data_IF_695261630485
#
_entry.id   IF_695261630485
#
_cell.length_a   1.000
_cell.length_b   1.000
_cell.length_c   1.000
_cell.angle_alpha   90.00
_cell.angle_beta   90.00
_cell.angle_gamma   90.00
#
_symmetry.space_group_name_H-M   'P 1'
#
loop_
_entity.id
_entity.type
_entity.pdbx_description
1 polymer ?
#
# COMPACT_ATOMS: atom_id res chain seq x y z
N UNK A 1 29.57 1.64 10.25
CA UNK A 1 28.38 1.65 10.62
C UNK A 1 27.76 3.43 11.20
N UNK A 2 28.22 4.02 11.79
CA UNK A 2 27.53 5.33 12.03
C UNK A 2 27.14 5.95 10.69
N UNK A 3 27.69 5.82 9.75
CA UNK A 3 27.51 6.67 8.60
C UNK A 3 26.11 6.46 8.12
N UNK A 4 25.61 5.17 8.09
CA UNK A 4 24.13 4.97 7.70
C UNK A 4 23.23 5.26 8.41
N UNK A 5 23.19 5.99 9.25
CA UNK A 5 22.14 6.36 10.37
C UNK A 5 22.52 8.35 9.93
N UNK A 6 23.63 8.40 9.55
CA UNK A 6 23.59 9.93 9.17
C UNK A 6 22.96 10.30 8.21
N UNK A 7 23.71 9.64 6.94
CA UNK A 7 22.71 9.78 5.53
C UNK A 7 21.65 9.02 5.54
N UNK A 8 20.73 8.36 6.06
CA UNK A 8 19.58 8.07 6.30
C UNK A 8 18.62 9.05 6.96
N UNK A 9 19.09 9.25 7.87
CA UNK A 9 18.56 10.60 8.46
C UNK A 9 18.56 12.07 8.23
N UNK A 10 19.46 12.01 7.63
CA UNK A 10 19.66 13.29 6.90
C UNK A 10 18.71 13.64 5.44
N UNK A 11 18.95 12.00 4.75
CA UNK A 11 17.80 12.15 3.35
C UNK A 11 16.19 11.97 4.22
N UNK A 12 15.53 11.43 5.15
CA UNK A 12 14.53 11.64 5.90
C UNK A 12 13.99 13.21 6.36
N UNK A 13 15.00 13.95 6.85
CA UNK A 13 14.73 15.48 6.81
C UNK A 13 14.25 16.02 5.76
N UNK A 14 15.40 15.60 4.79
CA UNK A 14 14.92 16.36 3.69
C UNK A 14 14.02 16.27 3.06
N UNK A 15 13.33 14.30 2.78
CA UNK A 15 11.93 14.51 2.67
C UNK A 15 10.96 14.94 3.39
N UNK A 16 11.13 14.95 4.49
CA UNK A 16 9.99 15.55 5.77
C UNK A 16 10.02 17.43 5.28
N UNK A 17 11.04 18.02 5.16
CA UNK A 17 11.02 19.25 4.52
C UNK A 17 10.26 19.39 3.34
N UNK A 18 10.56 18.27 2.19
CA UNK A 18 10.29 18.61 1.00
C UNK A 18 8.36 18.66 1.21
N UNK A 19 8.14 17.54 1.88
CA UNK A 19 6.76 17.33 2.33
C UNK A 19 5.79 18.23 3.27
N UNK A 20 6.56 18.97 4.28
CA UNK A 20 5.74 20.29 4.67
C UNK A 20 5.63 21.27 3.79
N UNK A 21 6.51 21.23 2.28
CA UNK A 21 6.49 22.44 1.59
C UNK A 21 5.23 22.04 0.69
N UNK A 22 4.79 20.76 0.46
CA UNK A 22 4.57 20.64 -0.80
C UNK A 22 3.15 19.83 -0.62
N UNK A 23 2.84 19.54 0.70
CA UNK A 23 1.57 18.14 0.97
C UNK A 23 0.35 19.88 1.45
N UNK A 24 -0.74 19.64 1.11
CA UNK A 24 -1.82 20.12 1.47
C UNK A 24 -2.88 19.09 1.98
N UNK A 25 -3.58 19.33 2.78
CA UNK A 25 -4.33 17.96 3.56
C UNK A 25 -5.80 18.07 2.37
N UNK A 26 -6.38 18.90 1.91
CA UNK A 26 -7.30 19.07 0.88
C UNK A 26 -7.24 20.01 -0.30
N UNK A 27 -7.69 19.32 -1.45
CA UNK A 27 -7.33 19.76 -2.38
C UNK A 27 -7.62 21.41 -2.44
N UNK A 28 -8.60 21.94 -1.51
CA UNK A 28 -8.85 23.68 -1.85
C UNK A 28 -7.72 23.94 -0.88
N UNK A 29 -6.75 23.70 -0.05
CA UNK A 29 -5.72 23.89 0.39
C UNK A 29 -4.71 23.89 -0.14
N UNK A 30 -4.35 23.42 -1.44
CA UNK A 30 -3.36 22.95 -1.88
C UNK A 30 -2.87 24.33 -3.39
N UNK A 31 -1.65 24.93 -2.91
CA UNK A 31 -1.21 26.83 -3.47
C UNK A 31 -0.86 26.11 -4.90
N UNK A 32 -1.01 25.21 -5.33
CA UNK A 32 -0.50 25.10 -7.22
C UNK A 32 -1.61 24.10 -7.78
N UNK A 33 -2.63 23.68 -7.45
CA UNK A 33 -3.90 22.81 -8.26
C UNK A 33 -4.78 23.96 -9.08
N UNK A 34 -4.48 23.46 -10.01
CA UNK A 34 -5.20 24.00 -11.32
C UNK A 34 -7.24 24.08 -10.85
N UNK A 35 -8.07 25.17 -11.08
CA UNK A 35 -8.81 25.19 -10.64
C UNK A 35 -10.22 24.76 -11.25
N UNK A 36 -9.77 23.88 -12.35
CA UNK A 36 -10.51 22.78 -13.32
C UNK A 36 -10.56 21.10 -12.36
N UNK A 37 -9.04 21.37 -12.11
CA UNK A 37 -8.92 19.61 -11.37
C UNK A 37 -9.79 19.81 -9.76
N UNK A 38 -9.31 20.75 -9.10
CA UNK A 38 -9.93 21.02 -7.65
C UNK A 38 -11.68 20.98 -8.03
N UNK A 39 -12.33 21.59 -9.36
CA UNK A 39 -13.53 21.58 -9.20
C UNK A 39 -14.15 20.25 -9.75
N UNK A 40 -13.38 18.88 -10.31
CA UNK A 40 -13.65 18.01 -10.66
C UNK A 40 -13.51 16.95 -9.98
N UNK A 41 -12.72 17.64 -8.63
CA UNK A 41 -12.73 16.31 -7.66
C UNK A 41 -13.09 16.62 -6.37
N UNK A 42 -13.98 17.71 -6.12
CA UNK A 42 -14.95 18.41 -5.11
C UNK A 42 -16.21 18.20 -5.70
N UNK A 43 -16.44 18.35 -7.30
CA UNK A 43 -18.03 17.17 -7.76
C UNK A 43 -17.81 15.92 -7.46
N UNK A 44 -16.75 14.80 -7.99
CA UNK A 44 -17.10 13.65 -7.20
C UNK A 44 -17.12 13.36 -5.58
N UNK A 45 -16.48 13.95 -4.67
CA UNK A 45 -16.54 14.19 -3.49
C UNK A 45 -18.07 14.48 -2.76
N UNK A 46 -18.67 15.30 -3.63
CA UNK A 46 -19.59 16.16 -3.46
C UNK A 46 -20.83 14.76 -3.61
N UNK A 47 -20.94 13.68 -4.30
CA UNK A 47 -21.70 12.72 -4.87
C UNK A 47 -21.51 11.90 -4.02
N UNK A 48 -20.13 11.52 -3.33
CA UNK A 48 -20.07 10.90 -2.02
C UNK A 48 -20.29 11.11 -0.75
N UNK A 49 -20.62 12.43 -0.57
CA UNK A 49 -20.69 13.03 0.87
C UNK A 49 -22.37 13.12 1.10
N UNK A 50 -23.09 13.10 0.30
CA UNK A 50 -24.55 12.86 0.32
C UNK A 50 -25.08 11.93 1.65
N UNK A 51 -23.92 10.48 1.50
CA UNK A 51 -24.08 9.92 2.95
C UNK A 51 -24.10 10.42 4.17
N UNK A 52 -25.27 10.74 4.82
CA UNK A 52 -25.40 11.33 6.09
C UNK A 52 -24.67 10.39 6.97
N UNK A 53 -23.99 11.56 7.49
CA UNK A 53 -23.04 10.94 9.05
C UNK A 53 -23.54 9.78 10.15
N UNK A 54 -23.64 8.68 9.45
CA UNK A 54 -23.85 7.13 10.57
C UNK A 54 -22.57 7.25 11.47
N UNK A 55 -22.62 6.99 12.36
CA UNK A 55 -22.27 6.97 13.57
C UNK A 55 -21.23 5.60 13.59
N UNK A 56 -20.05 5.42 12.99
CA UNK A 56 -19.84 4.23 12.91
C UNK A 56 -19.68 3.08 13.57
N UNK A 57 -20.04 1.72 12.89
CA UNK A 57 -20.65 0.97 14.01
C UNK A 57 -19.41 -0.37 14.69
N UNK A 58 -18.73 -0.09 15.31
CA UNK A 58 -18.22 -0.62 15.87
C UNK A 58 -18.34 -1.63 15.68
N UNK A 59 -18.78 -2.07 17.11
CA UNK A 59 -19.52 -3.93 17.30
C UNK A 59 -19.48 -4.33 15.88
N UNK A 60 -20.74 -4.11 14.79
CA UNK A 60 -20.48 -4.63 13.45
C UNK A 60 -19.10 -4.94 12.97
N UNK A 61 -18.42 -3.82 12.97
CA UNK A 61 -16.99 -4.34 12.55
C UNK A 61 -16.27 -5.52 12.88
N UNK A 62 -16.27 -4.98 14.33
CA UNK A 62 -15.26 -6.71 15.25
C UNK A 62 -16.66 -7.97 15.11
N UNK A 63 -17.49 -8.29 14.79
CA UNK A 63 -18.17 -8.61 14.89
C UNK A 63 -18.58 -9.50 13.59
N UNK A 64 -17.75 -8.96 12.46
CA UNK A 64 -17.89 -9.14 11.34
C UNK A 64 -16.65 -10.80 10.45
N UNK A 65 -17.16 -11.60 9.73
CA UNK A 65 -15.95 -12.39 9.83
C UNK A 65 -14.78 -12.00 8.57
N UNK A 66 -15.37 -11.23 7.79
CA UNK A 66 -14.33 -10.10 6.41
C UNK A 66 -13.08 -10.11 7.60
N UNK A 67 -13.21 -9.40 8.80
CA UNK A 67 -12.47 -8.37 9.53
C UNK A 67 -11.33 -9.12 9.96
N UNK A 68 -11.78 -9.97 10.60
CA UNK A 68 -11.00 -11.46 10.99
C UNK A 68 -10.31 -12.26 10.12
N UNK A 69 -10.80 -12.55 8.94
CA UNK A 69 -9.99 -13.09 7.86
C UNK A 69 -8.64 -12.32 7.96
N UNK A 70 -9.24 -10.95 7.22
CA UNK A 70 -8.19 -9.61 7.36
C UNK A 70 -7.33 -9.77 8.09
N UNK A 71 -7.66 -9.82 9.29
CA UNK A 71 -6.65 -9.96 10.55
C UNK A 71 -5.41 -10.47 10.40
N UNK A 72 -6.07 -11.95 10.36
CA UNK A 72 -5.00 -13.41 10.08
C UNK A 72 -4.07 -12.96 9.08
N UNK A 73 -4.43 -12.65 7.72
CA UNK A 73 -3.96 -12.81 6.82
C UNK A 73 -2.93 -11.56 7.11
N UNK A 74 -3.20 -10.30 7.59
CA UNK A 74 -2.07 -9.27 7.83
C UNK A 74 -1.11 -9.54 8.87
N UNK A 75 -1.37 -10.50 10.12
CA UNK A 75 -0.56 -11.26 10.79
C UNK A 75 0.81 -12.25 10.11
N UNK A 76 -0.07 -13.40 9.40
CA UNK A 76 1.17 -14.05 8.86
C UNK A 76 1.19 -13.16 7.38
N UNK A 77 1.50 -12.26 7.04
CA UNK A 77 2.17 -11.69 6.16
C UNK A 77 3.22 -10.75 6.77
N UNK A 78 2.61 -10.08 7.91
CA UNK A 78 3.81 -9.63 8.48
C UNK A 78 4.96 -10.74 8.82
N UNK A 79 4.61 -11.50 9.67
CA UNK A 79 5.37 -12.68 10.42
C UNK A 79 5.96 -13.29 9.05
N UNK A 80 5.71 -13.56 7.78
CA UNK A 80 6.07 -14.29 6.50
C UNK A 80 7.46 -13.41 6.18
N UNK A 81 6.95 -11.78 6.40
CA UNK A 81 8.06 -10.82 5.70
C UNK A 81 9.23 -10.26 6.50
N UNK A 82 8.36 -10.45 7.86
CA UNK A 82 9.77 -10.25 9.10
C UNK A 82 10.98 -11.67 9.07
N UNK A 83 10.35 -12.44 8.52
CA UNK A 83 11.17 -13.92 8.41
C UNK A 83 12.17 -13.99 7.51
N UNK A 84 11.53 -13.59 6.70
CA UNK A 84 12.19 -13.31 5.06
C UNK A 84 13.81 -12.34 5.10
N UNK A 85 13.07 -10.91 5.96
CA UNK A 85 13.95 -10.27 6.39
C UNK A 85 14.94 -10.52 7.35
N UNK A 86 14.82 -11.19 8.16
CA UNK A 86 15.52 -11.54 8.88
C UNK A 86 16.51 -12.78 8.55
N UNK A 87 16.04 -13.78 7.70
CA UNK A 87 16.89 -15.20 7.49
C UNK A 87 17.50 -14.85 6.42
N UNK A 88 17.07 -13.65 5.82
CA UNK A 88 17.65 -14.32 3.86
C UNK A 88 18.98 -13.57 4.18
N UNK A 89 19.78 -12.88 4.74
CA UNK A 89 20.91 -12.26 5.59
C UNK A 89 21.73 -13.33 6.08
N UNK A 90 21.47 -14.23 6.89
CA UNK A 90 21.90 -15.26 7.85
C UNK A 90 21.99 -16.58 6.77
N UNK A 91 21.15 -16.71 5.97
CA UNK A 91 20.99 -17.70 5.05
C UNK A 91 22.58 -17.85 3.91
N UNK A 92 21.93 -15.98 3.50
CA UNK A 92 23.03 -16.03 2.33
C UNK A 92 24.70 -15.99 2.80
N UNK A 93 24.85 -15.68 3.92
CA UNK A 93 26.12 -16.01 5.09
C UNK A 93 26.56 -17.25 5.18
N UNK A 94 25.54 -18.23 5.81
CA UNK A 94 25.99 -19.24 6.35
C UNK A 94 25.90 -20.32 5.44
N UNK A 95 25.08 -20.57 4.11
CA UNK A 95 25.34 -21.59 3.32
C UNK A 95 25.58 -21.13 2.24
N UNK A 96 25.18 -20.13 1.66
CA UNK A 96 25.70 -19.36 0.11
C UNK A 96 27.29 -19.29 0.58
N UNK A 97 28.27 -18.59 1.63
CA UNK A 97 29.47 -18.69 1.51
C UNK A 97 30.20 -16.96 1.17
N UNK A 98 29.17 -16.18 0.71
CA UNK A 98 29.69 -15.06 0.31
C UNK A 98 30.02 -14.00 1.30
N UNK A 99 30.95 -13.31 0.93
CA UNK A 99 31.23 -12.49 2.09
C UNK A 99 30.33 -11.27 2.19
N UNK A 100 30.26 -10.72 3.22
CA UNK A 100 29.23 -9.46 3.62
C UNK A 100 29.28 -8.33 3.07
N UNK A 101 30.16 -8.08 2.36
CA UNK A 101 30.29 -6.51 1.85
C UNK A 101 29.61 -6.79 0.03
N UNK A 102 29.45 -8.19 -0.59
CA UNK A 102 29.04 -8.22 -1.93
C UNK A 102 27.08 -8.82 -1.47
N UNK A 103 27.27 -8.90 -0.03
CA UNK A 103 25.51 -9.89 -0.28
C UNK A 103 24.66 -8.45 0.08
N UNK A 104 24.77 -7.35 0.41
CA UNK A 104 23.87 -6.12 0.11
C UNK A 104 23.01 -6.16 -1.07
N UNK A 105 24.12 -6.12 -2.32
CA UNK A 105 23.35 -6.20 -3.76
C UNK A 105 22.32 -7.26 -3.80
N UNK A 106 22.97 -8.29 -3.34
CA UNK A 106 21.96 -9.92 -3.91
C UNK A 106 21.05 -9.96 -3.02
N UNK A 107 20.96 -9.41 -1.97
CA UNK A 107 20.06 -9.63 -0.42
C UNK A 107 18.80 -8.30 -0.96
N UNK A 108 19.44 -7.36 -1.57
CA UNK A 108 18.07 -6.08 -2.30
C UNK A 108 17.58 -6.41 -3.82
N UNK A 109 18.09 -7.56 -4.31
CA UNK A 109 17.99 -7.82 -5.69
C UNK A 109 16.22 -8.62 -5.47
N UNK A 110 16.04 -9.40 -4.31
CA UNK A 110 14.48 -10.22 -4.37
C UNK A 110 13.21 -9.05 -4.24
N UNK A 111 14.35 -7.90 -3.70
CA UNK A 111 13.10 -6.55 -3.26
C UNK A 111 12.83 -5.71 -4.47
N UNK A 112 13.88 -5.48 -5.06
CA UNK A 112 13.80 -5.21 -6.31
C UNK A 112 13.22 -5.76 -7.19
N UNK A 113 13.58 -7.07 -7.44
CA UNK A 113 12.19 -7.50 -8.44
C UNK A 113 11.05 -7.52 -8.35
N UNK A 114 10.70 -7.43 -6.81
CA UNK A 114 9.28 -7.33 -6.30
C UNK A 114 8.97 -6.01 -7.12
N UNK A 115 9.19 -5.04 -6.58
CA UNK A 115 9.34 -3.55 -7.25
C UNK A 115 9.23 -3.28 -8.87
N UNK A 116 9.88 -4.27 -9.66
CA UNK A 116 10.34 -4.08 -10.99
C UNK A 116 8.73 -4.89 -11.21
N UNK A 117 8.54 -6.00 -10.62
CA UNK A 117 7.11 -6.52 -11.31
C UNK A 117 5.62 -6.03 -10.54
N UNK A 118 5.71 -4.92 -9.80
CA UNK A 118 4.74 -4.58 -9.41
C UNK A 118 4.09 -3.63 -10.72
N UNK A 119 4.73 -2.41 -11.42
CA UNK A 119 4.45 -1.79 -12.32
C UNK A 119 3.49 -2.47 -13.16
N UNK A 120 4.23 -3.46 -14.31
CA UNK A 120 3.39 -4.60 -14.90
C UNK A 120 1.96 -5.04 -14.71
N UNK A 121 2.27 -5.42 -13.19
CA UNK A 121 0.68 -6.13 -12.52
C UNK A 121 -0.14 -4.84 -12.24
N UNK A 122 0.07 -3.67 -11.55
CA UNK A 122 -0.56 -2.82 -11.64
C UNK A 122 -1.15 -2.31 -13.43
N UNK A 123 -0.48 -1.73 -13.75
CA UNK A 123 -1.01 -1.59 -15.41
C UNK A 123 -2.03 -2.88 -16.07
N UNK A 124 -1.88 -3.88 -15.05
CA UNK A 124 -2.65 -5.20 -16.24
C UNK A 124 -3.85 -4.89 -15.71
N UNK A 125 -3.93 -5.00 -14.19
CA UNK A 125 -5.03 -4.50 -13.34
C UNK A 125 -5.97 -3.47 -13.92
N UNK A 126 -5.32 -2.31 -13.90
CA UNK A 126 -5.97 -1.03 -14.97
C UNK A 126 -6.79 -1.91 -16.02
N UNK A 127 -6.04 -2.05 -17.38
CA UNK A 127 -6.56 -2.58 -18.50
C UNK A 127 -7.95 -3.78 -17.94
N UNK A 128 -7.12 -4.38 -17.23
CA UNK A 128 -8.78 -5.97 -17.05
C UNK A 128 -9.57 -5.06 -16.48
N UNK A 129 -9.86 -3.89 -15.69
CA UNK A 129 -10.65 -3.22 -15.43
C UNK A 129 -11.35 -1.79 -16.25
N UNK A 130 -10.75 -1.44 -17.09
CA UNK A 130 -11.29 -0.62 -18.26
C UNK A 130 -12.14 -1.56 -19.19
N UNK A 131 -11.48 -2.97 -19.79
CA UNK A 131 -12.20 -3.58 -20.39
C UNK A 131 -13.74 -4.86 -19.87
N UNK A 132 -13.89 -4.18 -18.63
CA UNK A 132 -14.44 -5.03 -18.14
C UNK A 132 -14.91 -6.49 -18.42
N UNK A 133 -13.50 -7.45 -18.66
CA UNK A 133 -13.24 -8.80 -18.93
C UNK A 133 -13.74 -9.61 -17.28
N UNK A 134 -13.57 -8.91 -15.87
CA UNK A 134 -13.35 -9.77 -14.90
C UNK A 134 -14.64 -8.78 -14.16
N UNK A 135 -15.45 -9.65 -12.96
CA UNK A 135 -16.01 -8.41 -12.05
C UNK A 135 -14.72 -8.12 -11.22
N UNK A 136 -15.38 -6.58 -10.92
CA UNK A 136 -14.53 -5.81 -10.43
C UNK A 136 -14.40 -6.54 -8.80
N UNK A 137 -14.77 -7.61 -8.86
CA UNK A 137 -14.27 -8.47 -7.31
C UNK A 137 -13.55 -8.91 -7.19
N UNK A 138 -13.34 -9.74 -8.46
CA UNK A 138 -12.64 -10.47 -8.75
C UNK A 138 -11.04 -9.67 -9.03
N UNK A 139 -11.19 -9.26 -9.70
CA UNK A 139 -9.73 -8.35 -9.92
C UNK A 139 -8.84 -7.63 -8.34
N UNK A 140 -9.79 -7.06 -8.07
CA UNK A 140 -9.71 -6.19 -6.67
C UNK A 140 -8.70 -7.29 -5.75
N UNK A 141 -9.50 -8.99 -5.32
CA UNK A 141 -9.09 -9.83 -4.84
C UNK A 141 -7.83 -10.08 -5.43
N UNK A 142 -7.31 -10.45 -6.58
CA UNK A 142 -6.24 -11.39 -7.28
C UNK A 142 -5.33 -9.74 -6.94
N UNK A 143 -5.15 -8.33 -7.16
CA UNK A 143 -4.75 -7.16 -6.91
C UNK A 143 -3.88 -7.24 -5.27
N UNK A 144 -5.65 -7.27 -4.55
CA UNK A 144 -4.43 -8.02 -3.25
C UNK A 144 -3.92 -8.39 -2.70
N UNK A 145 -3.89 -10.01 -3.64
CA UNK A 145 -3.47 -11.13 -3.33
C UNK A 145 -1.84 -10.67 -4.13
N UNK A 146 -1.55 -10.41 -4.87
CA UNK A 146 0.07 -9.71 -5.71
C UNK A 146 0.27 -9.06 -4.86
N UNK A 147 0.05 -7.81 -4.83
CA UNK A 147 0.31 -6.59 -4.04
C UNK A 147 0.48 -6.72 -2.72
N UNK A 148 0.43 -7.88 -1.84
CA UNK A 148 0.42 -7.91 -0.42
C UNK A 148 2.18 -8.43 -0.32
N UNK A 149 2.33 -8.47 -1.20
CA UNK A 149 4.63 -8.94 -1.20
C UNK A 149 5.11 -7.98 -0.74
N UNK A 150 4.37 -6.65 -1.20
CA UNK A 150 5.22 -5.23 -1.26
C UNK A 150 5.07 -4.45 -0.17
N UNK A 151 6.00 -4.03 0.68
CA UNK A 151 5.66 -3.39 2.39
C UNK A 151 5.25 -1.82 1.85
N UNK A 152 5.72 -1.39 1.10
CA UNK A 152 6.04 0.24 0.64
C UNK A 152 4.23 0.91 0.48
N UNK A 153 2.88 -0.10 -0.42
CA UNK A 153 1.85 0.62 -0.43
C UNK A 153 0.89 0.16 0.07
N UNK A 154 1.07 0.18 1.92
CA UNK A 154 0.23 -0.03 2.85
C UNK A 154 -0.66 1.49 2.51
N UNK A 155 -0.59 2.50 2.25
CA UNK A 155 -1.34 4.04 1.90
C UNK A 155 -2.95 3.28 0.81
N UNK A 156 -2.21 2.58 -0.49
CA UNK A 156 -3.30 2.57 -1.44
C UNK A 156 -3.98 1.25 -0.83
N UNK A 157 -3.63 -0.15 0.11
CA UNK A 157 -3.80 -1.21 0.79
C UNK A 157 -5.33 -0.27 1.63
N UNK A 158 -5.15 0.41 2.57
CA UNK A 158 -5.74 0.94 3.56
C UNK A 158 -7.04 1.88 2.12
N UNK A 159 -6.69 2.59 1.43
CA UNK A 159 -7.80 3.03 0.33
C UNK A 159 -8.50 2.20 0.07
N UNK A 160 -8.14 1.31 -0.73
CA UNK A 160 -8.87 -0.14 -0.93
C UNK A 160 -9.59 -0.78 -0.45
N UNK A 161 -8.96 -1.61 0.75
CA UNK A 161 -8.95 -2.02 1.96
C UNK A 161 -10.73 -1.83 3.04
N UNK A 162 -10.79 -0.14 3.22
CA UNK A 162 -11.80 0.37 3.29
C UNK A 162 -12.82 0.28 2.48
N UNK A 163 -12.59 1.09 1.10
CA UNK A 163 -13.51 0.79 -0.13
C UNK A 163 -13.95 -0.52 -0.38
N UNK A 164 -13.58 -1.85 -0.07
CA UNK A 164 -13.66 -3.73 -0.21
C UNK A 164 -14.63 -3.71 1.16
N UNK A 165 -13.75 -3.04 2.09
CA UNK A 165 -15.07 -3.49 3.39
C UNK A 165 -16.61 -2.69 3.21
N UNK A 166 -16.58 -1.73 3.00
CA UNK A 166 -17.63 -0.35 2.62
C UNK A 166 -18.54 -1.24 1.79
N UNK A 167 -17.92 -1.70 0.58
CA UNK A 167 -18.60 -2.48 -0.68
C UNK A 167 -18.99 -3.65 -0.09
N UNK A 168 -18.63 -4.24 0.55
CA UNK A 168 -19.41 -5.73 1.31
C UNK A 168 -19.98 -5.14 1.99
N UNK A 169 -20.33 -4.63 2.63
CA UNK A 169 -21.52 -3.72 3.49
C UNK A 169 -22.51 -3.22 3.05
N UNK A 170 -22.41 -3.08 2.14
CA UNK A 170 -23.51 -2.53 1.07
C UNK A 170 -24.01 -3.76 0.37
N UNK A 171 -23.94 -4.89 0.19
CA UNK A 171 -23.97 -6.05 -0.38
C UNK A 171 -24.98 -6.60 0.87
N UNK A 172 -25.11 -6.39 2.31
CA UNK A 172 -25.84 -6.72 3.47
C UNK A 172 -26.69 -5.76 4.03
#
# INVERSE_FOLDING_TARGET
WPSVFYVSGALNLLWAALWWQLGADSPDTHPTIDPRERDYINEDHANFAQSETYPTPWKAIFTSVPVWSLIGVAIGNGWGFAIILTQIPAYINSVLGFNIKENGLLSALPYLSLWICSFPVCWLADLLEERNILSTVVIRKLYTSCCEYQPYNWFHICKEAVFSVRNVLELF
#
